data_IF_545900619717
#
_entry.id   IF_545900619717
#
_cell.length_a   1.000
_cell.length_b   1.000
_cell.length_c   1.000
_cell.angle_alpha   90.00
_cell.angle_beta   90.00
_cell.angle_gamma   90.00
#
_symmetry.space_group_name_H-M   'P 1'
#
loop_
_entity.id
_entity.type
_entity.pdbx_description
1 polymer ?
#
# COMPACT_ATOMS: atom_id res chain seq x y z
N UNK A 1 -4.65 -3.87 11.57
CA UNK A 1 -4.39 -4.35 10.12
C UNK A 1 -5.00 -3.23 9.76
N UNK A 2 -3.85 -2.17 8.88
CA UNK A 2 -4.57 -0.93 7.92
C UNK A 2 -5.23 -1.43 7.26
N UNK A 3 -5.92 -0.45 6.47
CA UNK A 3 -7.00 -0.67 5.31
C UNK A 3 -6.52 0.00 3.80
N UNK A 4 -6.68 -0.01 3.19
CA UNK A 4 -5.98 0.88 1.62
C UNK A 4 -6.99 -0.03 0.35
N UNK A 5 -7.38 1.50 -0.34
CA UNK A 5 -7.68 1.21 -1.44
C UNK A 5 -7.26 2.26 -2.47
N UNK A 6 -7.10 1.52 -3.78
CA UNK A 6 -6.86 2.01 -4.65
C UNK A 6 -7.36 1.85 -6.12
N UNK A 7 -6.99 2.75 -7.42
CA UNK A 7 -8.24 2.78 -8.49
C UNK A 7 -7.34 3.05 -9.58
N UNK A 8 -7.77 2.91 -10.73
CA UNK A 8 -6.95 2.94 -11.89
C UNK A 8 -8.42 3.05 -13.09
N UNK A 9 -8.44 3.84 -13.89
CA UNK A 9 -9.52 4.02 -15.17
C UNK A 9 -9.58 5.19 -15.17
N UNK A 10 -10.71 5.48 -16.03
CA UNK A 10 -11.69 6.92 -16.44
C UNK A 10 -11.63 7.89 -15.11
N UNK A 11 -11.28 9.18 -15.48
CA UNK A 11 -11.65 10.25 -13.94
C UNK A 11 -12.56 9.99 -13.40
N UNK A 12 -12.14 9.97 -11.63
CA UNK A 12 -13.76 9.79 -11.15
C UNK A 12 -13.36 10.79 -9.85
N UNK A 13 -14.05 11.92 -8.81
CA UNK A 13 -13.91 12.06 -7.37
C UNK A 13 -12.88 11.30 -6.45
N UNK A 14 -12.34 11.44 -6.34
CA UNK A 14 -12.07 10.80 -5.01
C UNK A 14 -13.07 10.27 -3.97
N UNK A 15 -14.10 11.09 -3.30
CA UNK A 15 -14.67 10.83 -2.61
C UNK A 15 -15.67 9.17 -2.99
N UNK A 16 -16.28 9.59 -4.56
CA UNK A 16 -16.89 8.20 -5.06
C UNK A 16 -16.67 6.79 -4.53
N UNK A 17 -15.30 6.79 -4.42
CA UNK A 17 -14.92 5.35 -3.92
C UNK A 17 -14.68 5.96 -1.90
N UNK A 18 -14.04 6.92 -1.32
CA UNK A 18 -13.36 6.98 -0.54
C UNK A 18 -14.15 7.39 0.53
N UNK A 19 -15.45 8.03 0.60
CA UNK A 19 -16.57 8.58 1.50
C UNK A 19 -17.83 8.16 0.94
N UNK A 20 -18.25 8.18 -0.44
CA UNK A 20 -19.79 7.84 -0.58
C UNK A 20 -20.56 7.11 -0.05
N UNK A 21 -19.57 5.29 -0.51
CA UNK A 21 -19.82 3.84 -0.13
C UNK A 21 -20.30 4.14 1.30
N UNK A 22 -21.03 3.16 1.79
CA UNK A 22 -21.75 2.98 2.94
C UNK A 22 -20.57 2.29 3.85
N UNK A 23 -20.03 1.80 2.98
CA UNK A 23 -18.41 0.63 3.59
C UNK A 23 -17.58 1.71 3.33
N UNK A 24 -17.44 2.58 2.66
CA UNK A 24 -15.97 3.08 2.19
C UNK A 24 -14.51 3.06 2.92
N UNK A 25 -13.58 3.30 2.85
CA UNK A 25 -12.52 3.32 3.30
C UNK A 25 -12.26 4.52 4.62
N UNK A 26 -12.96 5.34 4.40
CA UNK A 26 -13.72 6.48 5.82
C UNK A 26 -14.74 5.60 6.71
N UNK A 27 -15.47 4.75 6.18
CA UNK A 27 -16.14 4.09 7.33
C UNK A 27 -15.69 3.02 8.04
N UNK A 28 -14.55 2.36 7.05
CA UNK A 28 -13.43 1.29 7.12
C UNK A 28 -12.71 1.58 8.18
N UNK A 29 -12.30 3.05 8.22
CA UNK A 29 -11.57 3.56 9.44
C UNK A 29 -12.42 3.78 10.98
N UNK A 30 -13.43 3.68 10.62
CA UNK A 30 -13.97 3.95 12.04
C UNK A 30 -14.30 2.50 12.68
N UNK A 31 -15.07 1.20 11.70
CA UNK A 31 -15.09 0.11 11.91
C UNK A 31 -14.99 -1.23 10.75
N UNK A 32 -13.36 -1.46 10.84
CA UNK A 32 -13.00 -2.23 9.97
C UNK A 32 -13.65 -3.72 10.74
N UNK A 33 -14.02 -4.47 9.51
CA UNK A 33 -14.75 -6.00 9.58
C UNK A 33 -13.88 -6.93 9.93
N UNK A 34 -12.53 -7.19 8.57
CA UNK A 34 -11.46 -7.70 8.68
C UNK A 34 -10.25 -7.62 8.66
N UNK A 35 -9.85 -6.39 9.82
CA UNK A 35 -8.68 -5.71 10.53
C UNK A 35 -8.43 -6.62 11.61
N UNK A 36 -7.66 -6.54 11.92
CA UNK A 36 -7.12 -6.85 13.72
C UNK A 36 -7.38 -6.29 14.79
N UNK A 37 -7.74 -4.99 14.20
CA UNK A 37 -8.31 -3.81 14.87
C UNK A 37 -9.47 -3.18 14.52
N UNK A 38 -10.60 -2.90 14.86
CA UNK A 38 -12.14 -2.52 14.96
C UNK A 38 -11.81 -0.82 14.19
N UNK A 39 -10.95 0.46 14.92
CA UNK A 39 -10.36 1.28 14.24
C UNK A 39 -9.42 1.67 13.85
N UNK A 40 -9.13 2.09 12.83
CA UNK A 40 -8.00 2.34 12.03
C UNK A 40 -7.64 3.91 12.31
N UNK A 41 -7.41 4.14 13.12
CA UNK A 41 -7.47 6.03 13.35
C UNK A 41 -6.14 6.77 13.55
N UNK A 42 -5.27 6.18 13.01
CA UNK A 42 -3.47 6.71 13.18
C UNK A 42 -3.12 7.18 12.03
N UNK A 43 -3.94 7.77 11.44
CA UNK A 43 -3.40 8.34 10.79
C UNK A 43 -4.45 8.05 8.74
N UNK A 44 -3.90 8.95 8.04
CA UNK A 44 -4.63 9.02 6.95
C UNK A 44 -3.49 9.64 5.77
N UNK A 45 -4.04 8.83 4.18
CA UNK A 45 -3.63 9.44 3.43
C UNK A 45 -4.28 9.32 1.84
N UNK A 46 -3.69 9.75 0.77
CA UNK A 46 -3.79 10.12 -0.13
C UNK A 46 -3.18 10.65 -1.54
N UNK A 47 -2.54 9.60 -2.35
CA UNK A 47 -1.69 10.11 -3.05
C UNK A 47 -2.69 9.77 -5.00
N UNK A 48 -2.53 10.50 -5.53
CA UNK A 48 -3.09 11.03 -7.06
C UNK A 48 -2.43 11.09 -7.88
N UNK A 49 -2.42 10.84 -9.25
CA UNK A 49 -1.71 11.32 -10.46
C UNK A 49 -3.07 12.28 -11.19
N UNK A 50 -2.37 13.73 -11.14
CA UNK A 50 -2.97 14.75 -11.85
C UNK A 50 -2.46 15.11 -13.11
N UNK A 51 -2.74 16.24 -13.47
CA UNK A 51 -1.82 16.65 -14.83
C UNK A 51 -0.61 16.77 -14.53
N UNK A 52 0.22 16.55 -13.63
CA UNK A 52 1.96 16.66 -13.22
C UNK A 52 2.19 14.73 -13.60
N UNK A 53 3.59 15.05 -13.88
CA UNK A 53 3.89 13.67 -13.96
C UNK A 53 4.34 13.07 -12.84
N UNK A 54 4.54 14.28 -11.36
CA UNK A 54 4.64 13.33 -10.04
C UNK A 54 3.15 13.50 -9.42
N UNK A 55 3.31 12.67 -8.52
CA UNK A 55 1.49 12.24 -8.04
C UNK A 55 1.51 13.79 -6.85
N UNK A 56 0.56 14.08 -6.90
CA UNK A 56 0.21 14.89 -5.97
C UNK A 56 -0.11 14.41 -4.43
N UNK A 57 0.40 14.14 -3.09
CA UNK A 57 0.21 13.27 -1.88
C UNK A 57 -0.06 14.31 -1.15
N UNK A 58 -1.50 14.11 0.11
CA UNK A 58 -2.01 13.87 1.12
C UNK A 58 -1.83 13.14 2.13
N UNK A 59 -1.43 13.33 3.06
CA UNK A 59 -1.05 12.60 4.51
C UNK A 59 -1.04 13.24 5.74
N UNK A 60 -1.80 13.04 6.85
CA UNK A 60 -2.11 13.14 7.93
C UNK A 60 -2.05 12.03 9.34
N UNK A 61 -1.57 13.03 10.03
CA UNK A 61 -1.99 11.77 11.61
C UNK A 61 -3.47 12.12 11.88
N UNK A 62 -4.04 12.74 11.87
CA UNK A 62 -5.53 12.66 12.18
C UNK A 62 -6.19 11.46 11.12
N UNK A 63 -7.10 10.96 11.95
CA UNK A 63 -7.99 9.65 11.48
C UNK A 63 -8.72 10.22 10.27
N UNK A 64 -9.15 9.40 9.47
CA UNK A 64 -9.54 10.04 8.11
C UNK A 64 -11.17 10.63 8.37
N UNK A 65 -11.91 10.30 9.38
CA UNK A 65 -13.65 10.61 9.59
C UNK A 65 -13.43 11.42 10.20
N UNK A 66 -12.32 12.45 11.01
CA UNK A 66 -12.42 13.98 11.23
C UNK A 66 -11.67 14.87 10.83
N UNK A 67 -10.83 14.74 9.81
CA UNK A 67 -10.29 15.15 8.74
C UNK A 67 -10.84 16.24 7.82
N UNK A 68 -11.26 17.55 7.85
CA UNK A 68 -11.89 18.08 7.26
C UNK A 68 -11.13 18.43 6.27
N UNK A 69 -9.95 18.85 5.97
CA UNK A 69 -9.30 19.20 4.70
C UNK A 69 -9.21 17.69 3.62
N UNK A 70 -9.15 16.29 4.44
CA UNK A 70 -9.06 15.34 3.50
C UNK A 70 -10.65 15.03 2.67
N UNK A 71 -11.74 15.18 3.49
CA UNK A 71 -12.99 15.65 3.19
C UNK A 71 -13.27 16.54 2.57
N UNK A 72 -12.36 17.63 2.43
CA UNK A 72 -12.35 18.66 0.74
C UNK A 72 -11.63 18.65 -0.19
N UNK A 73 -10.90 17.49 -0.13
CA UNK A 73 -9.81 17.28 -0.70
C UNK A 73 -10.51 16.48 -2.10
N UNK A 74 -10.93 15.42 -1.16
CA UNK A 74 -11.89 13.81 -1.57
C UNK A 74 -13.15 14.88 -2.79
N UNK A 75 -13.71 15.94 -2.40
CA UNK A 75 -14.81 16.30 -3.17
C UNK A 75 -14.13 17.19 -4.01
N UNK A 76 -13.40 17.54 -4.12
CA UNK A 76 -12.72 18.56 -5.39
C UNK A 76 -11.62 18.06 -6.55
N UNK A 77 -11.04 16.40 -6.10
CA UNK A 77 -9.97 16.38 -6.47
C UNK A 77 -10.41 15.09 -7.84
N UNK A 78 -10.09 14.70 -8.68
CA UNK A 78 -10.65 14.05 -9.53
C UNK A 78 -9.59 13.59 -10.09
N UNK A 79 -9.23 12.05 -10.36
CA UNK A 79 -8.31 11.59 -11.08
C UNK A 79 -8.37 10.11 -11.33
N UNK A 80 -7.93 10.05 -12.63
CA UNK A 80 -7.63 8.18 -13.41
C UNK A 80 -6.67 7.19 -12.43
N UNK A 81 -6.03 7.42 -11.52
CA UNK A 81 -5.29 6.40 -10.66
C UNK A 81 -5.04 7.51 -9.10
N UNK A 82 -5.28 6.94 -8.33
CA UNK A 82 -5.16 7.09 -6.77
C UNK A 82 -5.10 5.87 -5.99
N UNK A 83 -4.17 5.90 -5.08
CA UNK A 83 -3.69 5.30 -3.75
C UNK A 83 -4.40 5.84 -2.43
N UNK A 84 -5.16 5.31 -1.64
CA UNK A 84 -5.42 5.61 -0.59
C UNK A 84 -5.39 4.84 0.84
N UNK A 85 -4.71 5.25 1.82
CA UNK A 85 -4.59 4.21 3.09
C UNK A 85 -5.21 4.76 4.32
N UNK A 86 -5.68 3.93 5.31
CA UNK A 86 -5.87 4.60 6.43
C UNK A 86 -5.06 3.83 7.57
N UNK A 87 -4.43 4.54 8.51
CA UNK A 87 -2.73 3.49 9.48
C UNK A 87 -3.75 3.30 10.33
N UNK A 88 -3.92 1.81 10.76
CA UNK A 88 -3.91 1.25 12.43
C UNK A 88 -2.54 1.34 12.90
N UNK A 89 -1.53 1.57 13.38
CA UNK A 89 -0.58 1.78 14.13
C UNK A 89 -0.14 0.87 15.20
N UNK A 90 -0.14 -0.16 14.94
CA UNK A 90 0.03 -1.69 15.29
C UNK A 90 1.97 -1.62 16.18
N UNK A 91 2.75 -0.88 15.13
CA UNK A 91 3.74 -0.79 16.06
C UNK A 91 4.02 0.86 15.73
N UNK A 92 5.22 1.28 16.65
CA UNK A 92 6.16 2.18 15.75
C UNK A 92 5.00 3.76 16.18
N UNK A 93 5.50 5.03 16.09
CA UNK A 93 4.96 6.43 15.99
C UNK A 93 3.95 6.91 15.46
N UNK A 94 2.71 7.07 15.69
CA UNK A 94 2.05 8.13 14.91
C UNK A 94 2.92 9.26 14.54
N UNK A 95 3.05 9.12 13.42
CA UNK A 95 4.20 10.11 12.52
C UNK A 95 2.93 10.20 11.22
N UNK A 96 3.34 11.30 10.90
CA UNK A 96 2.87 12.09 9.43
C UNK A 96 4.35 11.42 8.38
N UNK A 97 5.82 11.00 8.56
CA UNK A 97 6.41 10.07 7.90
C UNK A 97 6.38 8.94 7.93
N UNK A 98 5.43 8.19 8.84
CA UNK A 98 4.74 6.70 8.61
C UNK A 98 3.76 6.45 7.86
N UNK A 99 2.94 7.52 7.80
CA UNK A 99 1.63 7.75 6.95
C UNK A 99 1.87 7.14 5.68
N UNK A 100 1.47 6.03 5.23
CA UNK A 100 0.96 5.99 3.19
C UNK A 100 0.09 6.95 2.54
N UNK A 101 0.28 6.90 1.30
CA UNK A 101 1.28 5.99 0.49
C UNK A 101 2.46 6.87 0.69
N UNK A 102 3.99 6.47 0.54
CA UNK A 102 5.17 6.96 0.30
C UNK A 102 5.23 6.73 -1.22
N UNK A 103 6.06 8.07 -1.24
CA UNK A 103 6.02 8.62 -2.98
C UNK A 103 7.83 8.82 -3.04
N UNK A 104 8.35 8.48 -4.35
CA UNK A 104 9.44 8.98 -4.51
C UNK A 104 9.43 8.79 -6.67
N UNK A 105 9.73 10.51 -6.82
CA UNK A 105 9.59 10.84 -8.13
C UNK A 105 8.23 10.17 -8.89
N UNK A 106 8.05 9.43 -9.47
CA UNK A 106 6.83 9.18 -10.30
C UNK A 106 6.06 8.24 -9.20
N UNK A 107 6.69 7.31 -8.57
CA UNK A 107 6.10 6.25 -8.15
C UNK A 107 5.13 6.56 -6.81
N UNK A 108 4.36 5.96 -6.35
CA UNK A 108 3.50 5.83 -4.99
C UNK A 108 3.47 4.09 -4.89
N UNK A 109 3.52 4.08 -3.19
CA UNK A 109 3.75 2.92 -2.87
C UNK A 109 3.03 3.04 -1.53
N UNK A 110 2.08 1.77 -1.01
CA UNK A 110 1.15 1.59 0.11
C UNK A 110 1.90 0.20 0.57
N UNK A 111 1.93 0.11 1.81
CA UNK A 111 1.90 -1.27 2.14
C UNK A 111 0.95 -1.48 3.34
N UNK A 112 0.22 -2.96 3.55
CA UNK A 112 -0.48 -3.45 4.44
C UNK A 112 0.21 -5.09 4.89
N UNK A 113 1.35 -4.89 5.80
CA UNK A 113 1.68 -6.00 6.41
C UNK A 113 2.62 -5.74 7.38
N UNK A 114 3.91 -6.56 7.13
CA UNK A 114 4.93 -6.34 8.59
C UNK A 114 6.13 -7.16 8.29
N UNK A 115 7.49 -6.77 7.99
CA UNK A 115 8.53 -7.04 8.93
C UNK A 115 8.82 -7.86 10.11
N UNK A 116 8.89 -9.33 10.02
CA UNK A 116 8.61 -9.84 11.55
C UNK A 116 9.99 -9.10 12.28
N UNK A 117 9.84 -8.82 13.82
CA UNK A 117 10.91 -9.07 14.58
C UNK A 117 11.79 -7.20 13.70
N UNK A 118 11.14 -6.56 12.89
CA UNK A 118 11.53 -5.58 12.63
C UNK A 118 12.80 -4.73 13.00
N UNK A 119 12.30 -4.54 14.42
CA UNK A 119 12.82 -3.83 15.25
C UNK A 119 14.51 -4.07 15.71
N UNK A 120 15.16 -5.26 15.51
CA UNK A 120 16.30 -6.39 15.88
C UNK A 120 17.10 -6.15 14.13
N UNK A 121 16.85 -6.17 12.99
CA UNK A 121 17.09 -6.00 11.95
C UNK A 121 16.78 -4.93 10.95
N UNK A 122 16.10 -3.74 11.83
CA UNK A 122 16.29 -2.40 10.93
C UNK A 122 17.19 -2.06 10.68
N UNK A 123 18.60 -1.80 11.39
CA UNK A 123 19.80 -0.83 10.40
C UNK A 123 20.12 -2.02 8.93
N UNK A 124 20.02 -2.92 9.14
CA UNK A 124 20.60 -4.05 8.30
C UNK A 124 19.36 -3.76 7.12
N UNK A 125 18.26 -3.47 7.49
CA UNK A 125 17.30 -3.71 5.91
C UNK A 125 17.53 -1.76 5.65
N UNK A 126 17.62 -1.54 6.78
CA UNK A 126 17.93 0.28 6.32
C UNK A 126 19.24 0.11 5.29
N UNK A 127 20.53 -0.33 5.63
CA UNK A 127 21.21 -0.47 4.68
C UNK A 127 21.34 -1.14 3.60
N UNK A 128 19.78 -1.62 2.87
CA UNK A 128 19.79 -1.93 1.44
C UNK A 128 19.49 -1.05 0.94
N UNK A 129 19.34 0.02 1.66
CA UNK A 129 18.40 1.70 0.94
C UNK A 129 20.14 2.00 0.06
N UNK A 130 20.29 2.48 -1.06
CA UNK A 130 21.56 2.90 -1.59
C UNK A 130 21.83 4.42 -1.31
N UNK A 131 22.69 4.55 -1.19
CA UNK A 131 22.94 5.89 -0.80
C UNK A 131 22.61 7.32 -1.55
N UNK A 132 22.25 7.40 -2.68
CA UNK A 132 21.99 8.33 -3.66
C UNK A 132 20.13 8.41 -3.06
N UNK A 133 19.64 7.46 -3.32
CA UNK A 133 18.59 7.25 -2.30
C UNK A 133 18.11 7.94 -0.70
N UNK A 134 19.43 7.28 0.14
CA UNK A 134 18.52 6.94 1.67
C UNK A 134 17.97 8.33 2.07
N UNK A 135 19.01 9.67 1.37
CA UNK A 135 18.00 10.93 1.53
C UNK A 135 17.02 11.42 1.49
N UNK A 136 16.29 10.47 1.01
CA UNK A 136 14.62 10.56 0.90
C UNK A 136 13.69 9.86 1.82
N UNK A 137 14.91 9.12 2.47
CA UNK A 137 14.18 8.33 4.09
C UNK A 137 13.49 9.38 5.23
N UNK A 138 12.06 9.29 5.60
CA UNK A 138 11.88 10.63 6.45
C UNK A 138 11.65 9.79 7.78
N UNK A 139 10.57 8.26 7.75
CA UNK A 139 9.97 7.32 8.57
C UNK A 139 10.91 6.58 9.15
N UNK A 140 10.41 5.61 9.69
CA UNK A 140 10.94 4.71 10.55
C UNK A 140 10.06 3.52 10.60
N UNK A 141 9.65 3.31 9.80
CA UNK A 141 8.63 1.96 8.84
C UNK A 141 9.67 1.36 8.22
N UNK A 142 8.98 -0.11 8.33
CA UNK A 142 9.53 -0.83 7.45
C UNK A 142 8.86 -1.10 5.87
N UNK A 143 7.59 -0.28 5.76
CA UNK A 143 6.64 -0.55 4.69
C UNK A 143 8.27 0.75 3.76
N UNK A 144 8.50 1.95 4.17
CA UNK A 144 9.48 2.61 3.53
C UNK A 144 10.44 2.43 3.13
N UNK A 145 10.89 1.29 4.18
CA UNK A 145 12.83 0.76 3.88
C UNK A 145 12.05 -0.32 2.62
N UNK A 146 11.35 -0.83 2.30
CA UNK A 146 11.02 -2.04 1.38
C UNK A 146 11.12 -0.83 0.31
N UNK A 147 10.08 0.36 0.43
CA UNK A 147 10.17 1.18 -0.73
C UNK A 147 11.28 1.34 -1.72
N UNK A 148 11.94 2.14 -0.54
CA UNK A 148 13.22 3.07 -0.99
C UNK A 148 13.94 1.53 -1.32
N UNK A 149 14.33 0.51 -0.71
CA UNK A 149 15.72 -0.71 -1.16
C UNK A 149 14.98 -0.76 -2.68
N UNK A 150 13.69 -1.35 -3.02
CA UNK A 150 13.28 -1.60 -4.03
C UNK A 150 13.09 -1.05 -5.49
N UNK A 151 13.11 0.77 -5.00
CA UNK A 151 13.63 1.35 -5.66
C UNK A 151 15.07 1.11 -6.62
N UNK A 152 16.02 1.06 -5.01
CA UNK A 152 17.36 1.12 -5.65
C UNK A 152 17.28 -0.27 -6.32
N UNK A 153 16.95 -1.33 -6.16
CA UNK A 153 16.82 -2.86 -7.19
C UNK A 153 15.92 -2.45 -8.17
N UNK A 154 15.78 -1.51 -8.96
CA UNK A 154 15.63 -1.45 -10.35
C UNK A 154 14.11 -1.19 -10.57
N UNK A 155 13.26 -0.78 -9.61
CA UNK A 155 11.85 -0.53 -9.41
C UNK A 155 10.67 -0.01 -10.95
N UNK A 156 11.91 1.12 -11.41
CA UNK A 156 11.43 1.76 -12.45
C UNK A 156 11.71 0.45 -14.28
N UNK A 157 12.34 -0.40 -13.97
CA UNK A 157 12.54 -1.67 -14.88
C UNK A 157 11.70 -2.52 -14.66
N UNK A 158 11.38 -3.45 -13.01
CA UNK A 158 11.29 -4.48 -13.37
C UNK A 158 10.48 -4.55 -11.10
N UNK A 159 9.29 -4.08 -11.64
CA UNK A 159 8.66 -3.60 -9.96
C UNK A 159 8.40 -5.08 -9.31
N UNK A 160 8.25 -6.24 -9.94
CA UNK A 160 8.40 -7.24 -9.51
C UNK A 160 9.11 -7.93 -8.93
N UNK A 161 10.17 -8.18 -9.56
CA UNK A 161 11.45 -8.61 -9.13
C UNK A 161 12.72 -7.96 -8.44
N UNK A 162 12.41 -6.41 -8.80
CA UNK A 162 12.43 -5.38 -7.19
C UNK A 162 12.33 -5.08 -5.91
N UNK A 163 10.91 -5.46 -6.17
CA UNK A 163 10.31 -6.11 -4.68
C UNK A 163 10.51 -7.30 -4.62
N UNK A 164 10.90 -8.50 -4.97
CA UNK A 164 11.30 -9.89 -5.03
C UNK A 164 12.75 -9.40 -4.16
N UNK A 165 13.48 -9.63 -4.65
CA UNK A 165 14.87 -9.56 -4.03
C UNK A 165 15.08 -8.60 -2.78
N UNK A 166 14.16 -7.41 -2.92
CA UNK A 166 14.19 -6.67 -1.35
C UNK A 166 13.41 -8.03 -0.24
N UNK A 167 12.47 -8.16 -1.03
CA UNK A 167 11.58 -9.29 0.10
C UNK A 167 12.94 -10.33 0.49
N UNK A 168 13.10 -10.85 -0.57
CA UNK A 168 14.34 -11.88 0.23
C UNK A 168 15.72 -11.76 0.99
N UNK A 169 15.93 -10.24 1.02
CA UNK A 169 17.27 -9.76 1.35
C UNK A 169 16.78 -9.37 2.43
N UNK A 170 15.27 -9.20 3.36
CA UNK A 170 14.77 -8.55 4.21
C UNK A 170 14.87 -10.22 4.93
N UNK A 171 14.13 -11.30 4.52
CA UNK A 171 13.83 -12.35 4.96
C UNK A 171 15.20 -13.07 5.37
N UNK A 172 15.79 -12.89 4.14
CA UNK A 172 17.73 -13.52 4.85
C UNK A 172 18.41 -12.70 6.01
N UNK A 173 18.05 -11.82 6.38
CA UNK A 173 18.04 -10.90 7.69
C UNK A 173 17.27 -11.52 8.80
N UNK A 174 15.95 -12.02 8.63
CA UNK A 174 15.46 -12.21 9.50
C UNK A 174 15.98 -13.89 10.04
N UNK A 175 16.24 -14.60 9.22
CA UNK A 175 16.71 -16.10 9.18
C UNK A 175 18.31 -16.08 10.03
N UNK A 176 19.38 -14.79 9.31
CA UNK A 176 20.10 -14.48 10.29
C UNK A 176 20.47 -14.42 11.85
N UNK A 177 19.33 -13.41 11.94
CA UNK A 177 19.35 -13.38 13.79
C UNK A 177 18.35 -14.29 14.49
N UNK A 178 18.11 -15.12 13.71
CA UNK A 178 17.19 -15.82 14.16
C UNK A 178 15.62 -16.11 14.48
N UNK A 179 15.25 -14.83 13.81
CA UNK A 179 13.61 -14.53 14.05
C UNK A 179 12.90 -15.26 13.27
N UNK A 180 11.77 -15.50 13.95
CA UNK A 180 10.78 -16.79 13.82
C UNK A 180 9.28 -15.66 13.28
N UNK A 181 9.21 -14.34 13.12
CA UNK A 181 8.19 -14.26 13.13
C UNK A 181 7.83 -13.48 11.74
N UNK A 182 7.07 -14.04 10.80
CA UNK A 182 6.57 -13.52 9.33
C UNK A 182 6.55 -12.47 9.29
N UNK A 183 6.93 -12.05 7.93
CA UNK A 183 7.26 -11.44 7.30
C UNK A 183 5.71 -11.54 6.12
N UNK A 184 4.94 -10.72 6.35
CA UNK A 184 3.64 -10.00 5.82
C UNK A 184 3.92 -9.10 4.49
N UNK A 185 3.35 -9.39 3.57
CA UNK A 185 3.54 -8.26 2.20
C UNK A 185 2.36 -8.11 1.39
N UNK A 186 1.46 -7.26 1.46
CA UNK A 186 0.37 -7.05 0.44
C UNK A 186 0.65 -5.47 0.33
N UNK A 187 0.83 -5.40 -1.01
CA UNK A 187 1.23 -3.67 -1.52
C UNK A 187 0.79 -3.19 -2.61
N UNK A 188 0.15 -2.15 -2.85
CA UNK A 188 0.23 -1.61 -3.90
C UNK A 188 1.33 -0.53 -4.78
N UNK A 189 1.36 -0.44 -5.70
CA UNK A 189 2.58 0.15 -6.58
C UNK A 189 1.68 1.21 -7.59
N UNK A 190 2.20 2.04 -8.19
CA UNK A 190 1.68 2.48 -8.88
C UNK A 190 3.09 3.68 -9.91
N UNK A 191 3.21 3.87 -10.98
CA UNK A 191 4.09 4.91 -11.46
C UNK A 191 3.57 5.96 -12.22
N UNK A 192 2.04 5.80 -12.06
CA UNK A 192 0.93 6.60 -13.20
C UNK A 192 0.36 6.04 -14.27
N UNK A 193 0.91 5.02 -14.85
CA UNK A 193 0.58 4.14 -15.87
C UNK A 193 0.37 2.94 -15.23
N UNK A 194 0.72 1.89 -14.87
CA UNK A 194 0.40 0.78 -14.22
C UNK A 194 0.54 0.86 -12.84
N UNK A 195 -0.54 -0.04 -12.34
CA UNK A 195 -0.85 -0.21 -10.76
C UNK A 195 -0.29 -1.39 -10.38
N UNK A 196 0.45 -1.88 -9.85
CA UNK A 196 0.96 -3.35 -9.20
C UNK A 196 0.65 -3.45 -8.17
N UNK A 197 -0.21 -4.94 -8.18
CA UNK A 197 -0.60 -5.27 -6.50
C UNK A 197 -0.22 -6.35 -6.15
N UNK A 198 0.53 -6.75 -5.10
CA UNK A 198 1.21 -7.45 -4.34
C UNK A 198 0.59 -8.61 -3.20
N UNK A 199 0.56 -9.81 -3.23
CA UNK A 199 -0.13 -10.38 -2.34
C UNK A 199 1.02 -11.58 -1.65
N UNK A 200 1.58 -11.40 -0.53
CA UNK A 200 2.39 -12.97 -0.47
C UNK A 200 2.88 -12.98 1.17
N UNK A 201 3.68 -14.13 2.01
CA UNK A 201 3.74 -13.81 3.34
C UNK A 201 4.95 -15.38 2.85
N UNK A 202 5.71 -14.61 4.27
CA UNK A 202 6.54 -15.66 4.47
C UNK A 202 5.74 -17.55 5.63
N UNK A 203 4.34 -16.91 5.76
CA UNK A 203 3.66 -17.63 6.12
C UNK A 203 2.37 -17.85 5.42
N UNK A 204 1.46 -18.95 5.71
CA UNK A 204 0.22 -19.07 4.89
C UNK A 204 -0.87 -18.32 4.98
N UNK A 205 -0.46 -16.57 5.58
CA UNK A 205 -1.19 -16.03 6.26
C UNK A 205 -1.29 -14.49 5.57
N UNK A 206 -0.70 -14.28 4.22
CA UNK A 206 -0.79 -12.71 3.62
C UNK A 206 -2.14 -12.25 4.24
N UNK A 207 -2.16 -10.91 4.14
CA UNK A 207 -3.39 -9.72 4.34
C UNK A 207 -3.97 -9.63 3.17
N UNK A 208 -5.19 -9.62 3.79
CA UNK A 208 -6.05 -9.85 2.12
C UNK A 208 -6.30 -8.83 1.53
N UNK A 209 -6.70 -9.07 0.06
CA UNK A 209 -6.39 -8.10 -1.12
C UNK A 209 -7.51 -8.67 -1.90
N UNK A 210 -8.30 -7.62 -2.54
CA UNK A 210 -9.34 -7.58 -3.61
C UNK A 210 -9.35 -7.01 -4.64
N UNK A 211 -10.00 -7.12 -5.61
CA UNK A 211 -10.47 -6.38 -6.87
C UNK A 211 -11.57 -6.42 -7.43
N UNK A 212 -11.86 -6.07 -8.14
CA UNK A 212 -13.24 -5.59 -8.81
C UNK A 212 -13.01 -4.54 -9.81
N UNK A 213 -14.12 -5.35 -11.28
CA UNK A 213 -14.56 -4.22 -12.43
C UNK A 213 -15.37 -3.34 -11.84
N UNK A 214 -15.35 -2.34 -12.27
CA UNK A 214 -16.01 -0.66 -11.86
C UNK A 214 -16.64 -0.31 -13.47
N UNK A 215 -17.73 0.32 -13.82
CA UNK A 215 -18.02 0.77 -15.20
C UNK A 215 -17.21 1.84 -15.56
N UNK A 216 -16.02 1.68 -15.15
CA UNK A 216 -15.37 2.67 -15.93
C UNK A 216 -13.47 2.55 -15.36
N UNK A 217 -13.40 1.38 -14.92
CA UNK A 217 -12.09 1.48 -14.33
C UNK A 217 -12.17 0.35 -13.13
N UNK A 218 -10.52 0.06 -12.60
CA UNK A 218 -10.60 -1.08 -11.69
C UNK A 218 -10.30 -0.28 -10.37
N UNK A 219 -10.80 -0.65 -9.01
CA UNK A 219 -10.37 -1.09 -8.03
C UNK A 219 -9.85 -1.96 -7.05
N UNK A 220 -8.93 -1.34 -6.27
CA UNK A 220 -7.61 -2.96 -5.38
C UNK A 220 -8.35 -2.29 -4.12
N UNK A 221 -9.15 -3.29 -3.09
CA UNK A 221 -8.88 -2.99 -1.80
C UNK A 221 -8.37 -4.10 -0.96
N UNK A 222 -8.03 -3.83 0.04
CA UNK A 222 -7.59 -4.72 1.23
C UNK A 222 -8.88 -5.64 2.00
N UNK A 223 -10.39 -4.91 1.65
CA UNK A 223 -11.63 -5.85 2.26
C UNK A 223 -12.41 -4.91 1.05
N UNK A 224 -13.61 -5.34 0.68
CA UNK A 224 -14.67 -5.53 -0.19
C UNK A 224 -15.60 -4.48 0.75
N UNK A 225 -16.36 -3.91 -0.10
CA UNK A 225 -17.25 -2.73 0.48
C UNK A 225 -18.37 -3.67 0.53
N UNK A 226 -19.27 -3.30 1.53
CA UNK A 226 -20.17 -4.62 2.32
C UNK A 226 -20.93 -4.61 1.07
N UNK A 227 -21.57 -3.29 0.44
CA UNK A 227 -22.67 -3.20 -0.49
C UNK A 227 -23.06 -4.40 -1.48
N UNK A 228 -22.20 -4.37 -2.41
CA UNK A 228 -21.40 -5.56 -3.70
C UNK A 228 -20.35 -6.72 -3.07
N UNK A 229 -20.04 -7.33 -1.97
CA UNK A 229 -19.35 -8.19 -1.95
C UNK A 229 -18.82 -9.29 -2.77
N UNK A 230 -20.07 -9.71 -3.58
CA UNK A 230 -20.06 -10.59 -4.65
C UNK A 230 -19.40 -10.54 -5.67
N UNK A 231 -19.08 -9.12 -5.87
CA UNK A 231 -18.53 -8.09 -7.09
C UNK A 231 -16.55 -8.34 -7.15
N UNK A 232 -16.13 -8.47 -5.57
CA UNK A 232 -14.91 -8.81 -5.27
C UNK A 232 -14.54 -10.11 -5.40
N UNK A 233 -13.36 -10.21 -6.26
CA UNK A 233 -12.55 -10.99 -6.69
C UNK A 233 -11.49 -11.27 -5.45
N UNK A 234 -10.63 -12.01 -4.55
CA UNK A 234 -9.97 -12.21 -4.20
C UNK A 234 -8.51 -12.87 -5.09
N UNK A 235 -7.59 -11.59 -4.76
CA UNK A 235 -5.71 -11.74 -5.53
C UNK A 235 -5.58 -13.08 -4.89
N UNK A 236 -5.10 -13.77 -5.49
CA UNK A 236 -4.04 -15.23 -4.90
C UNK A 236 -3.21 -14.64 -4.02
N UNK A 237 -2.64 -15.74 -3.32
CA UNK A 237 -1.79 -15.72 -2.24
C UNK A 237 -0.70 -15.76 -3.54
N UNK A 238 0.75 -15.41 -2.98
CA UNK A 238 1.79 -15.47 -3.79
C UNK A 238 1.60 -14.92 -5.20
N UNK A 239 0.80 -13.80 -5.35
CA UNK A 239 0.54 -13.40 -6.44
C UNK A 239 1.10 -11.83 -7.23
N UNK A 240 1.62 -11.44 -7.86
CA UNK A 240 1.58 -10.53 -8.71
C UNK A 240 0.99 -9.86 -9.29
N UNK A 241 -0.23 -8.82 -9.30
CA UNK A 241 -1.40 -8.63 -10.52
C UNK A 241 -0.45 -7.08 -11.04
N UNK A 242 -0.81 -6.96 -11.92
CA UNK A 242 -0.53 -6.13 -12.77
C UNK A 242 -1.62 -5.23 -13.48
N UNK A 243 -1.96 -3.97 -13.43
CA UNK A 243 -3.54 -3.35 -13.77
C UNK A 243 -2.91 -2.24 -14.82
N UNK A 244 -2.68 -2.60 -16.19
CA UNK A 244 -2.08 -1.33 -17.15
C UNK A 244 -3.08 -1.20 -18.20
N UNK A 245 -2.73 -1.99 -19.36
CA UNK A 245 -3.63 -1.48 -20.68
C UNK A 245 -4.88 -2.86 -20.27
N UNK A 246 -4.04 -4.18 -19.86
CA UNK A 246 -5.04 -5.76 -19.55
C UNK A 246 -4.42 -5.94 -18.44
N UNK A 247 -5.27 -6.63 -17.62
CA UNK A 247 -5.04 -7.24 -16.39
C UNK A 247 -4.05 -8.76 -16.36
N UNK A 248 -2.82 -8.38 -15.27
CA UNK A 248 -2.22 -9.51 -15.65
C UNK A 248 -2.12 -10.63 -14.40
N UNK A 249 -2.05 -11.57 -14.32
CA UNK A 249 -1.74 -12.15 -13.04
C UNK A 249 -0.68 -13.05 -13.20
N UNK A 250 0.74 -13.05 -12.22
CA UNK A 250 1.87 -13.67 -12.53
C UNK A 250 2.22 -14.22 -10.81
N UNK A 251 2.94 -15.23 -11.02
CA UNK A 251 3.12 -16.10 -9.85
C UNK A 251 4.43 -15.31 -8.89
N UNK A 252 4.40 -14.71 -8.09
CA UNK A 252 5.09 -14.24 -6.92
C UNK A 252 5.42 -15.30 -5.91
N UNK A 253 6.90 -15.41 -6.20
CA UNK A 253 7.36 -16.85 -5.77
C UNK A 253 8.59 -15.76 -4.65
N UNK A 254 8.49 -15.95 -3.69
CA UNK A 254 9.87 -15.35 -2.28
C UNK A 254 10.93 -16.71 -1.96
N UNK A 255 11.40 -16.90 -2.13
CA UNK A 255 12.48 -17.72 -1.72
C UNK A 255 12.38 -17.04 -0.02
N UNK A 256 11.53 -17.61 0.64
CA UNK A 256 11.44 -17.57 2.12
C UNK A 256 12.88 -18.58 2.66
#
# INVERSE_FOLDING_TARGET
MCRFLAYTGEPIYLDTLLIEPEASLVSQSLSAREAKTVVNGDGCGIGWYGARPEPGVYRGTLPAWSDANLASLCRSVEARLFLAHVRSATSGEVSFSNCHPFSAGKHLFMHNGQIGGYPAIRRSVEALIPDPIYGRRRGNSDSEAIFLSALGQGLDTDPARAIARTLEACHRLQINEGITEALRFTAILSDGENLHAFRCASDDRPPSLYWRHMSGGIAVASEPFVSNENEWHAVPANCHMTIGKDIAFEDFMIAW
#
